data_IF_465177124770
#
_entry.id   IF_465177124770
#
_cell.length_a   1.000
_cell.length_b   1.000
_cell.length_c   1.000
_cell.angle_alpha   90.00
_cell.angle_beta   90.00
_cell.angle_gamma   90.00
#
_symmetry.space_group_name_H-M   'P 1'
#
loop_
_entity.id
_entity.type
_entity.pdbx_description
1 polymer ?
#
# COMPACT_ATOMS: atom_id res chain seq x y z
N UNK A 1 25.17 -0.84 -11.98
CA UNK A 1 23.62 -1.70 -11.41
C UNK A 1 22.45 -1.27 -12.36
N UNK A 2 22.55 -1.56 -13.62
CA UNK A 2 21.28 -0.97 -14.24
C UNK A 2 20.40 -1.70 -13.79
N UNK A 3 19.34 -0.71 -13.60
CA UNK A 3 17.64 -1.34 -13.23
C UNK A 3 17.47 -1.49 -14.95
N UNK A 4 17.80 -2.58 -15.72
CA UNK A 4 16.76 -3.15 -16.98
C UNK A 4 15.28 -2.86 -16.39
N UNK A 5 14.35 -1.98 -16.60
CA UNK A 5 13.04 -1.51 -16.26
C UNK A 5 12.34 -2.70 -17.14
N UNK A 6 11.26 -3.38 -16.02
CA UNK A 6 10.69 -4.57 -17.03
C UNK A 6 9.88 -3.40 -18.42
N UNK A 7 9.71 -4.13 -19.66
CA UNK A 7 9.04 -3.96 -20.56
C UNK A 7 7.78 -3.31 -20.17
N UNK A 8 8.04 -2.24 -20.63
CA UNK A 8 6.55 -1.38 -20.58
C UNK A 8 5.43 -2.30 -20.68
N UNK A 9 5.23 -2.86 -21.82
CA UNK A 9 4.49 -4.41 -22.60
C UNK A 9 3.85 -4.98 -21.83
N UNK A 10 5.11 -5.63 -20.61
CA UNK A 10 4.82 -6.57 -19.47
C UNK A 10 4.03 -6.20 -18.37
N UNK A 11 4.82 -4.74 -18.09
CA UNK A 11 3.87 -4.05 -17.41
C UNK A 11 1.94 -3.67 -17.51
N UNK A 12 2.39 -3.26 -18.51
CA UNK A 12 0.73 -3.08 -19.25
C UNK A 12 -0.18 -4.42 -18.95
N UNK A 13 0.59 -5.63 -19.27
CA UNK A 13 -0.62 -6.85 -19.23
C UNK A 13 -0.63 -7.13 -17.90
N UNK A 14 0.57 -6.97 -16.69
CA UNK A 14 -0.34 -7.17 -15.59
C UNK A 14 -1.48 -6.45 -15.25
N UNK A 15 -1.20 -5.30 -15.16
CA UNK A 15 -2.00 -3.67 -14.96
C UNK A 15 -3.68 -4.38 -15.21
N UNK A 16 -3.04 -5.12 -16.64
CA UNK A 16 -4.61 -5.49 -17.37
C UNK A 16 -5.13 -6.51 -16.72
N UNK A 17 -4.41 -7.32 -16.14
CA UNK A 17 -4.96 -8.55 -15.48
C UNK A 17 -5.66 -8.10 -13.88
N UNK A 18 -4.90 -6.99 -13.19
CA UNK A 18 -5.33 -6.79 -12.18
C UNK A 18 -6.57 -5.97 -12.61
N UNK A 19 -6.45 -5.34 -13.46
CA UNK A 19 -8.10 -4.20 -13.90
C UNK A 19 -9.26 -5.43 -14.27
N UNK A 20 -9.19 -6.79 -14.70
CA UNK A 20 -9.71 -7.50 -15.19
C UNK A 20 -10.28 -8.30 -13.84
N UNK A 21 -9.25 -8.58 -12.68
CA UNK A 21 -9.83 -9.40 -11.33
C UNK A 21 -10.34 -8.09 -10.33
N UNK A 22 -10.39 -6.93 -10.55
CA UNK A 22 -11.22 -5.77 -10.32
C UNK A 22 -12.76 -5.91 -10.93
N UNK A 23 -12.66 -5.80 -11.96
CA UNK A 23 -13.85 -5.95 -12.97
C UNK A 23 -14.84 -7.19 -12.32
N UNK A 24 -14.34 -8.09 -12.47
CA UNK A 24 -14.80 -9.36 -11.91
C UNK A 24 -15.42 -9.47 -10.89
N UNK A 25 -14.58 -8.93 -10.18
CA UNK A 25 -15.15 -8.92 -8.54
C UNK A 25 -16.02 -7.86 -8.46
N UNK A 26 -16.43 -6.50 -9.27
CA UNK A 26 -17.62 -5.71 -9.03
C UNK A 26 -18.60 -5.86 -10.19
N UNK A 27 -18.27 -7.38 -11.24
CA UNK A 27 -19.54 -7.09 -12.03
C UNK A 27 -20.36 -7.35 -11.38
N UNK A 28 -21.14 -7.99 -10.41
CA UNK A 28 -22.24 -8.29 -9.81
C UNK A 28 -22.95 -6.57 -8.59
N UNK A 29 -21.97 -5.65 -9.25
CA UNK A 29 -21.93 -4.12 -7.96
C UNK A 29 -22.10 -3.26 -9.04
N UNK A 30 -23.50 -2.93 -8.88
CA UNK A 30 -23.93 -1.15 -9.48
C UNK A 30 -23.17 0.03 -9.27
N UNK A 31 -22.32 0.61 -10.02
CA UNK A 31 -21.60 1.82 -9.32
C UNK A 31 -20.30 1.81 -8.42
N UNK A 32 -19.70 0.54 -8.78
CA UNK A 32 -18.56 0.42 -8.42
C UNK A 32 -17.38 -0.40 -9.54
N UNK A 33 -16.57 0.50 -10.19
CA UNK A 33 -15.41 0.07 -10.63
C UNK A 33 -14.03 -0.16 -10.55
N UNK A 34 -13.84 0.02 -9.46
CA UNK A 34 -12.52 -0.07 -8.54
C UNK A 34 -11.87 -0.11 -7.60
N UNK A 35 -11.09 -0.95 -6.69
CA UNK A 35 -10.77 -0.60 -5.61
C UNK A 35 -10.51 0.58 -4.51
N UNK A 36 -10.35 1.59 -5.19
CA UNK A 36 -10.68 3.04 -4.61
C UNK A 36 -12.25 3.18 -4.34
N UNK A 37 -12.85 2.79 -5.02
CA UNK A 37 -14.72 3.16 -4.53
C UNK A 37 -15.26 1.92 -3.82
N UNK A 38 -14.37 1.18 -2.99
CA UNK A 38 -14.80 0.37 -2.26
C UNK A 38 -15.43 1.16 -0.95
N UNK A 39 -16.34 0.52 0.10
CA UNK A 39 -16.89 1.30 0.71
C UNK A 39 -16.86 0.32 2.17
N UNK A 40 -16.93 0.96 3.42
CA UNK A 40 -16.70 -0.24 4.57
C UNK A 40 -17.16 -1.32 4.75
N UNK A 41 -17.80 -1.57 4.13
CA UNK A 41 -18.74 -2.81 4.11
C UNK A 41 -18.14 -4.11 3.02
N UNK A 42 -17.19 -3.08 2.27
CA UNK A 42 -16.80 -3.97 0.79
C UNK A 42 -14.97 -4.51 1.25
N UNK A 43 -14.82 -3.38 2.15
CA UNK A 43 -13.37 -3.93 2.81
C UNK A 43 -13.57 -4.68 3.48
N UNK A 44 -14.40 -4.97 4.24
CA UNK A 44 -14.59 -6.48 4.96
C UNK A 44 -14.95 -7.55 4.27
N UNK A 45 -15.42 -7.77 3.23
CA UNK A 45 -16.15 -8.55 2.26
C UNK A 45 -14.49 -9.03 0.68
N UNK A 46 -13.84 -7.75 0.32
CA UNK A 46 -13.04 -8.26 -0.78
C UNK A 46 -11.74 -8.08 0.04
N UNK A 47 -11.20 -7.54 1.17
CA UNK A 47 -9.96 -7.41 1.36
C UNK A 47 -9.79 -8.24 2.76
N UNK A 48 -9.86 -9.69 2.40
CA UNK A 48 -9.10 -10.92 3.61
C UNK A 48 -8.12 -10.51 3.36
N UNK A 49 -7.44 -10.76 4.57
CA UNK A 49 -6.03 -10.05 5.32
C UNK A 49 -5.57 -11.63 5.54
N UNK A 50 -4.28 -11.74 5.45
CA UNK A 50 -3.39 -13.27 6.46
C UNK A 50 -3.05 -12.28 7.66
N UNK A 51 -3.49 -13.34 8.36
CA UNK A 51 -3.42 -13.10 9.97
C UNK A 51 -1.89 -12.26 10.23
N UNK A 52 -0.87 -12.93 9.44
CA UNK A 52 0.71 -11.84 9.33
C UNK A 52 0.00 -10.12 8.67
N UNK A 53 -0.54 -10.28 8.17
CA UNK A 53 -0.98 -8.70 7.39
C UNK A 53 -2.26 -8.19 8.67
N UNK A 54 -2.63 -8.63 9.27
CA UNK A 54 -3.79 -8.24 10.40
C UNK A 54 -2.77 -7.79 11.52
N UNK A 55 -1.43 -8.47 12.09
CA UNK A 55 -0.80 -8.20 12.82
C UNK A 55 0.40 -7.24 12.70
N UNK A 56 0.24 -6.91 11.09
CA UNK A 56 1.42 -5.66 11.02
C UNK A 56 0.28 -4.67 11.25
N UNK A 57 -0.73 -4.68 10.38
CA UNK A 57 -1.92 -3.73 10.65
C UNK A 57 -2.27 -2.94 11.57
N UNK A 58 -2.25 -4.26 12.52
CA UNK A 58 -2.53 -3.57 14.26
C UNK A 58 -1.47 -2.46 14.55
N UNK A 59 -0.47 -3.38 14.59
CA UNK A 59 0.68 -2.93 14.98
C UNK A 59 1.06 -0.99 14.65
N UNK A 60 0.89 -1.24 13.33
CA UNK A 60 1.01 0.14 12.48
C UNK A 60 -0.27 1.58 13.13
N UNK A 61 -1.18 0.91 13.31
CA UNK A 61 -2.24 1.57 14.07
C UNK A 61 -1.80 2.23 15.22
N UNK A 62 -1.41 1.17 15.97
CA UNK A 62 -1.05 1.12 17.05
C UNK A 62 0.47 2.49 17.54
N UNK A 63 1.37 2.38 16.97
CA UNK A 63 2.14 3.16 16.43
C UNK A 63 2.01 4.23 15.74
N UNK A 64 1.47 4.60 14.80
CA UNK A 64 1.29 5.90 13.62
C UNK A 64 0.04 6.10 14.15
N UNK A 65 -1.06 5.47 15.32
CA UNK A 65 -2.14 6.68 15.33
C UNK A 65 -2.42 6.81 14.46
N UNK A 66 -3.24 5.70 13.31
CA UNK A 66 -3.85 5.71 12.22
C UNK A 66 -5.09 6.13 12.64
N UNK A 67 -5.79 7.04 11.99
CA UNK A 67 -7.21 7.12 11.82
C UNK A 67 -7.87 5.98 11.14
N UNK A 68 -9.45 5.60 11.27
CA UNK A 68 -10.02 4.86 11.00
C UNK A 68 -10.21 5.14 9.18
N UNK A 69 -9.97 6.46 8.75
CA UNK A 69 -9.78 6.67 7.21
C UNK A 69 -8.17 6.61 6.80
N UNK A 70 -7.46 6.67 7.31
CA UNK A 70 -6.35 6.26 7.13
C UNK A 70 -5.87 4.54 6.72
N UNK A 71 -6.74 3.67 7.99
CA UNK A 71 -6.58 2.54 7.83
C UNK A 71 -7.34 1.96 6.52
N UNK A 72 -8.65 2.54 6.46
CA UNK A 72 -9.41 2.08 5.04
C UNK A 72 -8.82 2.26 3.73
N UNK A 73 -7.81 3.42 3.85
CA UNK A 73 -6.90 3.89 2.63
C UNK A 73 -5.30 3.02 1.85
N UNK A 74 -5.13 2.36 3.37
CA UNK A 74 -3.89 1.46 3.66
C UNK A 74 -5.07 0.30 3.34
N UNK A 75 -5.54 -0.40 3.42
CA UNK A 75 -6.79 -1.52 3.06
C UNK A 75 -6.78 -1.79 1.37
N UNK A 76 -7.35 -0.46 0.91
CA UNK A 76 -7.37 -0.44 -0.86
C UNK A 76 -6.40 -0.33 -1.58
N UNK A 77 -4.98 0.33 -0.85
CA UNK A 77 -3.90 0.31 -1.50
C UNK A 77 -3.02 -1.22 -1.65
N UNK A 78 -3.58 -1.87 -0.08
CA UNK A 78 -2.70 -2.94 -0.08
C UNK A 78 -3.29 -4.21 -1.08
N UNK A 79 -4.77 -4.10 -1.17
CA UNK A 79 -5.95 -4.81 -2.14
C UNK A 79 -5.29 -4.54 -3.71
N UNK A 80 -4.82 -3.34 -3.86
CA UNK A 80 -4.14 -3.59 -5.43
C UNK A 80 -3.01 -3.60 -5.78
N UNK A 81 -2.04 -3.72 -4.40
CA UNK A 81 -0.51 -4.62 -5.06
C UNK A 81 -1.38 -5.48 -4.83
N UNK A 82 -1.97 -6.60 -4.26
CA UNK A 82 -2.14 -7.58 -4.61
C UNK A 82 -2.96 -7.82 -5.48
N UNK A 83 -3.87 -7.18 -6.27
CA UNK A 83 -4.55 -7.71 -7.50
C UNK A 83 -3.42 -7.74 -8.49
N UNK A 84 -2.10 -7.00 -8.16
CA UNK A 84 -1.25 -6.76 -9.78
C UNK A 84 -0.02 -8.01 -9.14
N UNK A 85 -0.20 -8.47 -8.26
CA UNK A 85 0.69 -9.65 -7.95
C UNK A 85 -0.32 -11.04 -7.98
N UNK A 86 -1.65 -10.72 -8.05
CA UNK A 86 -2.56 -11.68 -8.45
C UNK A 86 -2.80 -12.71 -7.51
N UNK A 87 -2.58 -12.03 -6.05
CA UNK A 87 -2.91 -12.72 -4.91
C UNK A 87 -4.25 -12.68 -4.31
N UNK A 88 -4.70 -13.59 -4.15
CA UNK A 88 -6.65 -13.91 -3.44
C UNK A 88 -6.54 -12.71 -2.01
N UNK A 89 -5.45 -13.08 -1.56
CA UNK A 89 -5.08 -12.66 -0.21
C UNK A 89 -4.17 -11.78 0.30
N UNK A 90 -4.59 -10.58 0.99
CA UNK A 90 -3.44 -9.41 1.10
C UNK A 90 -2.80 -10.08 2.45
N UNK A 91 -1.64 -10.55 1.52
CA UNK A 91 -0.42 -10.93 2.21
C UNK A 91 0.17 -10.18 2.95
N UNK A 92 1.44 -9.84 4.12
CA UNK A 92 2.49 -9.37 4.67
C UNK A 92 2.99 -8.04 3.40
N UNK A 93 3.52 -8.76 2.82
CA UNK A 93 4.04 -8.75 1.63
C UNK A 93 3.10 -7.05 0.63
N UNK A 94 1.86 -7.34 1.09
CA UNK A 94 1.23 -6.56 -0.21
C UNK A 94 0.93 -5.15 1.08
N UNK A 95 1.16 -5.10 1.96
CA UNK A 95 1.01 -4.62 3.35
C UNK A 95 2.40 -3.82 3.07
N UNK A 96 3.26 -2.79 2.29
CA UNK A 96 4.30 -2.20 2.19
C UNK A 96 4.17 -1.09 2.53
N UNK A 97 5.37 -0.23 3.06
CA UNK A 97 5.22 1.33 3.50
C UNK A 97 4.97 2.04 2.55
N UNK A 98 4.77 1.53 1.59
CA UNK A 98 4.28 2.98 0.48
C UNK A 98 2.63 3.20 0.52
N UNK A 99 1.59 2.42 1.24
CA UNK A 99 0.66 2.19 1.71
C UNK A 99 0.28 3.06 3.33
N UNK A 100 1.01 3.08 4.15
CA UNK A 100 1.06 4.25 5.25
C UNK A 100 2.40 5.49 4.76
N UNK A 101 1.81 6.66 5.00
CA UNK A 101 3.05 7.25 4.90
C UNK A 101 3.70 7.69 5.97
N UNK A 102 5.44 7.15 5.93
CA UNK A 102 5.86 7.19 7.16
C UNK A 102 6.61 8.69 6.58
N UNK A 103 5.77 9.47 6.77
CA UNK A 103 6.67 11.18 6.75
C UNK A 103 7.57 10.33 8.37
N UNK A 104 8.73 10.46 8.11
CA UNK A 104 9.75 9.88 8.79
C UNK A 104 9.87 8.48 9.48
N UNK A 105 10.20 7.65 8.03
CA UNK A 105 11.42 6.72 8.16
C UNK A 105 12.62 7.11 7.97
N UNK A 106 13.53 8.05 8.97
CA UNK A 106 15.38 7.73 8.77
C UNK A 106 15.87 6.10 9.07
N UNK A 107 16.47 5.76 8.65
CA UNK A 107 16.95 4.63 8.74
C UNK A 107 18.11 4.56 8.55
N UNK A 108 18.73 4.99 10.16
CA UNK A 108 20.19 5.47 10.61
C UNK A 108 21.03 3.85 10.06
N UNK A 109 21.84 5.26 9.34
CA UNK A 109 23.26 5.56 8.91
C UNK A 109 23.96 6.13 9.67
N UNK A 110 25.18 6.49 10.18
CA UNK A 110 26.19 6.77 10.90
C UNK A 110 26.92 7.38 9.94
N UNK A 111 26.68 9.24 9.40
CA UNK A 111 26.96 9.99 9.04
C UNK A 111 27.64 10.76 10.20
N UNK A 112 29.14 10.44 10.54
CA UNK A 112 29.90 11.08 11.33
C UNK A 112 29.83 12.58 11.40
N UNK A 113 29.48 12.84 12.77
CA UNK A 113 29.59 14.16 13.59
C UNK A 113 30.91 14.55 12.99
N UNK A 114 31.53 15.26 11.68
CA UNK A 114 32.33 16.16 11.47
C UNK A 114 31.83 17.32 11.66
N UNK A 115 31.71 18.23 12.45
CA UNK A 115 31.96 19.76 13.34
C UNK A 115 32.16 20.54 11.91
N UNK A 116 30.55 21.55 11.80
CA UNK A 116 30.92 22.69 12.01
C UNK A 116 29.36 23.82 12.10
N UNK A 117 29.67 24.42 12.87
CA UNK A 117 28.28 25.99 13.39
C UNK A 117 28.21 26.48 12.11
N UNK A 118 26.86 26.54 11.15
CA UNK A 118 26.03 27.78 11.27
C UNK A 118 25.21 27.28 9.77
N UNK A 119 23.93 27.38 10.19
CA UNK A 119 22.83 28.36 9.83
C UNK A 119 21.54 28.00 10.09
N UNK A 120 20.61 29.36 10.04
CA UNK A 120 19.45 28.62 10.76
C UNK A 120 18.02 28.59 9.64
N UNK A 121 17.40 27.32 9.61
CA UNK A 121 16.38 27.66 9.23
C UNK A 121 14.91 28.84 9.78
N UNK A 122 14.90 29.48 8.76
CA UNK A 122 13.64 30.29 9.47
C UNK A 122 12.11 29.19 9.03
N UNK A 123 10.98 29.88 10.00
CA UNK A 123 9.75 29.47 10.17
C UNK A 123 9.00 29.33 8.56
#
# INVERSE_FOLDING_TARGET
>A
MERSGEPSAAIRERVNRARQIQLDRFARRHGVFANVHMGPRDLKKCCQVSDGADALLKTAIGRLKLSARAYHRVLKIARTIADLAESPTIEPAHVSEDAYPTRCAVPTAARRCVSSPSSRCPR
#
